data_IF_048867519822
#
_entry.id   IF_048867519822
#
_cell.length_a   1.000
_cell.length_b   1.000
_cell.length_c   1.000
_cell.angle_alpha   90.00
_cell.angle_beta   90.00
_cell.angle_gamma   90.00
#
_symmetry.space_group_name_H-M   'P 1'
#
loop_
_entity.id
_entity.type
_entity.pdbx_description
1 polymer ?
#
# COMPACT_ATOMS: atom_id res chain seq x y z
N UNK A 1 21.23 1.66 5.65
CA UNK A 1 21.05 0.79 4.77
C UNK A 1 19.78 0.69 4.04
N UNK A 2 19.48 1.68 2.88
CA UNK A 2 18.06 1.94 2.06
C UNK A 2 17.89 0.78 1.35
N UNK A 3 16.85 -0.46 1.77
CA UNK A 3 16.27 -1.21 0.68
C UNK A 3 16.21 -0.54 -1.06
N UNK A 4 17.03 -0.51 -1.31
CA UNK A 4 16.83 0.25 -3.15
C UNK A 4 16.21 -1.37 -3.83
N UNK A 5 14.99 -1.15 -4.18
CA UNK A 5 14.12 -2.14 -4.68
C UNK A 5 15.06 -1.76 -6.52
N UNK A 6 14.84 -2.64 -7.21
CA UNK A 6 15.24 -2.15 -8.48
C UNK A 6 14.13 -2.13 -9.17
N UNK A 7 14.20 -1.44 -10.56
CA UNK A 7 12.67 -1.07 -10.84
C UNK A 7 12.06 -2.49 -11.83
N UNK A 8 12.75 -3.51 -12.40
CA UNK A 8 12.33 -4.97 -12.24
C UNK A 8 11.75 -5.43 -11.11
N UNK A 9 11.60 -4.99 -10.26
CA UNK A 9 10.89 -5.64 -9.08
C UNK A 9 9.40 -4.70 -8.52
N UNK A 10 9.59 -3.73 -9.13
CA UNK A 10 8.46 -2.55 -8.74
C UNK A 10 7.43 -3.37 -10.13
N UNK A 11 7.60 -3.80 -10.98
CA UNK A 11 7.22 -3.98 -12.42
C UNK A 11 6.32 -5.59 -11.85
N UNK A 12 7.08 -6.09 -11.19
CA UNK A 12 6.60 -7.51 -10.63
C UNK A 12 5.62 -6.91 -9.43
N UNK A 13 5.13 -5.97 -9.24
CA UNK A 13 4.04 -5.59 -8.30
C UNK A 13 2.82 -5.23 -9.05
N UNK A 14 2.32 -5.05 -10.17
CA UNK A 14 1.49 -5.11 -10.83
C UNK A 14 0.15 -5.70 -10.79
N UNK A 15 -0.13 -6.20 -9.45
CA UNK A 15 -1.23 -6.73 -9.29
C UNK A 15 -2.59 -5.78 -8.31
N UNK A 16 -3.92 -6.38 -8.80
CA UNK A 16 -4.76 -5.51 -8.31
C UNK A 16 -4.89 -5.46 -6.54
N UNK A 17 -4.30 -6.37 -6.29
CA UNK A 17 -3.86 -6.24 -4.62
C UNK A 17 -2.83 -5.14 -3.85
N UNK A 18 -2.02 -4.05 -5.24
CA UNK A 18 -1.44 -3.04 -4.65
C UNK A 18 -1.53 -1.91 -5.53
N UNK A 19 -1.38 -0.51 -4.69
CA UNK A 19 -1.84 0.48 -5.13
C UNK A 19 -1.34 0.67 -6.93
N UNK A 20 -1.64 1.00 -7.78
CA UNK A 20 -1.36 0.84 -9.06
C UNK A 20 0.19 1.62 -9.35
N UNK A 21 1.20 1.24 -9.35
CA UNK A 21 2.46 2.09 -10.09
C UNK A 21 2.29 2.31 -11.52
N UNK A 22 2.55 3.59 -11.60
CA UNK A 22 2.70 4.58 -12.69
C UNK A 22 3.41 4.96 -13.92
N UNK A 23 5.05 5.01 -12.98
CA UNK A 23 6.01 4.98 -13.47
C UNK A 23 7.15 5.42 -12.27
N UNK A 24 8.10 6.05 -12.96
CA UNK A 24 9.14 6.83 -12.25
C UNK A 24 10.25 8.15 -12.94
N UNK A 25 11.06 8.70 -11.89
CA UNK A 25 11.91 9.31 -12.39
C UNK A 25 12.74 9.47 -11.78
N UNK A 26 14.22 9.07 -12.00
CA UNK A 26 15.50 8.91 -11.75
C UNK A 26 16.31 10.43 -12.51
N UNK A 27 16.37 11.57 -11.98
CA UNK A 27 17.45 12.34 -12.61
C UNK A 27 18.98 12.15 -12.06
N UNK A 28 19.87 12.25 -12.66
CA UNK A 28 21.77 12.03 -12.41
C UNK A 28 21.99 12.98 -11.47
N UNK A 29 20.90 13.37 -10.77
CA UNK A 29 21.81 14.80 -9.01
C UNK A 29 21.50 13.59 -8.10
N UNK A 30 20.75 12.45 -8.44
CA UNK A 30 20.17 11.29 -7.11
C UNK A 30 19.18 11.38 -6.51
N UNK A 31 17.87 12.40 -7.31
CA UNK A 31 16.98 12.58 -6.95
C UNK A 31 15.86 11.34 -8.00
N UNK A 32 15.21 10.42 -6.84
CA UNK A 32 14.06 9.25 -7.42
C UNK A 32 13.16 9.18 -7.03
N UNK A 33 12.08 9.51 -7.95
CA UNK A 33 10.56 9.36 -7.01
C UNK A 33 10.15 8.01 -8.13
N UNK A 34 9.10 8.08 -7.39
CA UNK A 34 7.90 6.57 -7.47
C UNK A 34 6.46 7.09 -7.71
N UNK A 35 5.95 6.94 -9.00
CA UNK A 35 4.56 7.67 -8.85
C UNK A 35 3.56 6.55 -9.02
N UNK A 36 2.79 6.69 -8.07
CA UNK A 36 1.40 6.09 -7.65
C UNK A 36 0.24 6.25 -8.54
N UNK A 37 -0.40 5.80 -8.51
CA UNK A 37 -2.29 6.19 -8.38
C UNK A 37 -3.00 6.35 -6.95
N UNK A 38 -3.31 7.58 -7.23
CA UNK A 38 -3.80 8.32 -6.31
C UNK A 38 -4.67 7.70 -5.39
N UNK A 39 -5.08 7.06 -4.17
CA UNK A 39 -6.18 6.90 -3.83
C UNK A 39 -7.07 7.97 -2.75
N UNK A 40 -8.04 7.96 -2.82
CA UNK A 40 -8.87 9.63 -2.13
C UNK A 40 -9.06 9.24 -0.56
N UNK A 41 -9.30 7.48 -0.22
CA UNK A 41 -9.85 7.31 0.66
C UNK A 41 -8.00 7.08 2.08
N UNK A 42 -8.14 8.24 2.52
CA UNK A 42 -6.46 8.21 3.44
C UNK A 42 -6.35 6.76 4.21
N UNK A 43 -5.09 6.94 4.68
CA UNK A 43 -4.25 5.77 4.72
C UNK A 43 -5.39 4.51 6.13
N UNK A 44 -5.74 3.70 6.29
CA UNK A 44 -5.76 2.90 6.80
C UNK A 44 -6.10 3.12 8.25
N UNK A 45 -4.23 3.63 8.67
CA UNK A 45 -4.41 3.80 10.02
C UNK A 45 -5.13 5.11 10.40
N UNK A 46 -5.74 6.10 9.59
CA UNK A 46 -6.70 7.30 9.89
C UNK A 46 -7.58 6.70 10.06
N UNK A 47 -8.37 5.33 9.27
CA UNK A 47 -9.87 5.12 9.53
C UNK A 47 -9.53 4.19 10.84
N UNK A 48 -8.28 3.50 11.42
CA UNK A 48 -8.63 2.73 12.59
C UNK A 48 -8.43 3.16 13.43
N UNK A 49 -7.62 4.04 13.74
CA UNK A 49 -7.35 5.31 14.67
C UNK A 49 -7.97 6.80 15.21
N UNK A 50 -9.20 6.73 13.90
CA UNK A 50 -9.91 8.14 13.87
C UNK A 50 -10.12 8.23 15.53
N UNK A 51 -10.01 9.55 16.19
CA UNK A 51 -10.17 10.06 17.38
C UNK A 51 -11.68 10.29 17.68
N UNK A 52 -12.50 10.37 19.19
CA UNK A 52 -13.81 10.01 19.36
C UNK A 52 -13.98 12.06 18.55
N UNK A 53 -13.32 12.54 18.58
CA UNK A 53 -13.36 14.38 18.64
C UNK A 53 -13.25 14.53 17.18
N UNK A 54 -12.61 13.41 16.38
CA UNK A 54 -12.50 14.13 15.08
C UNK A 54 -13.44 14.05 13.76
N UNK A 55 -14.02 15.15 13.75
CA UNK A 55 -14.74 15.14 12.70
C UNK A 55 -14.72 15.16 11.53
N UNK A 56 -13.82 14.97 10.86
CA UNK A 56 -14.07 14.51 9.85
C UNK A 56 -14.73 13.15 8.85
N UNK A 57 -15.65 13.74 8.51
CA UNK A 57 -16.45 12.92 7.87
C UNK A 57 -16.37 12.66 6.65
N UNK A 58 -15.03 12.55 6.60
CA UNK A 58 -14.99 11.97 5.46
C UNK A 58 -14.21 10.62 5.31
N UNK A 59 -14.10 10.04 6.45
CA UNK A 59 -13.53 8.67 6.81
C UNK A 59 -14.60 7.65 7.67
N UNK A 60 -15.83 6.84 6.85
CA UNK A 60 -16.89 5.96 7.53
C UNK A 60 -15.65 5.27 8.82
N UNK A 61 -16.55 5.15 10.08
CA UNK A 61 -15.60 4.04 11.03
C UNK A 61 -15.62 2.93 10.55
N UNK A 62 -15.31 2.08 10.23
CA UNK A 62 -14.18 0.51 9.67
C UNK A 62 -15.24 -0.31 10.67
N UNK A 63 -16.36 -1.11 10.43
CA UNK A 63 -17.09 -2.21 11.33
C UNK A 63 -16.39 -3.29 11.07
N UNK A 64 -16.44 -4.24 11.89
CA UNK A 64 -15.54 -5.55 11.65
C UNK A 64 -15.83 -6.30 10.57
N UNK A 65 -16.47 -6.15 9.47
CA UNK A 65 -16.98 -7.25 8.55
C UNK A 65 -16.18 -6.44 7.05
N UNK A 66 -15.94 -4.72 7.26
CA UNK A 66 -14.42 -4.65 6.50
C UNK A 66 -13.50 -4.55 7.19
N UNK A 67 -13.01 -4.22 8.64
CA UNK A 67 -12.01 -4.62 9.01
C UNK A 67 -11.10 -6.12 8.74
N UNK A 68 -12.53 -7.24 8.86
CA UNK A 68 -12.26 -8.68 7.89
C UNK A 68 -11.48 -9.03 6.39
N UNK A 69 -12.38 -8.18 5.68
CA UNK A 69 -12.06 -7.91 4.30
C UNK A 69 -10.90 -7.10 4.03
N UNK A 70 -10.35 -6.11 4.53
CA UNK A 70 -9.29 -5.58 4.61
C UNK A 70 -7.95 -6.77 5.39
N UNK A 71 -8.25 -7.15 6.12
CA UNK A 71 -7.15 -8.29 6.62
C UNK A 71 -6.96 -9.00 6.02
N UNK A 72 -7.91 -10.27 5.16
CA UNK A 72 -7.57 -10.62 4.34
C UNK A 72 -7.03 -10.08 2.97
N UNK A 73 -7.66 -9.39 2.46
CA UNK A 73 -6.94 -8.45 1.55
C UNK A 73 -4.87 -8.33 1.51
N UNK A 74 -4.55 -7.62 3.16
CA UNK A 74 -3.74 -7.71 2.80
C UNK A 74 -2.67 -9.07 3.31
N UNK A 75 -3.32 -9.94 4.06
CA UNK A 75 -2.70 -11.17 3.76
C UNK A 75 -2.66 -11.95 2.34
N UNK A 76 -3.45 -11.65 1.72
CA UNK A 76 -3.23 -11.75 0.14
C UNK A 76 -2.33 -11.13 -0.71
N UNK A 77 -2.19 -10.25 -0.29
CA UNK A 77 -0.74 -8.73 -0.76
C UNK A 77 0.20 -9.93 0.00
N UNK A 78 0.50 -9.82 1.17
CA UNK A 78 1.69 -10.26 1.50
C UNK A 78 2.35 -11.89 1.26
N UNK A 79 0.77 -12.91 0.59
CA UNK A 79 1.03 -13.86 0.15
C UNK A 79 1.80 -14.21 -1.36
N UNK A 80 1.39 -12.81 -2.24
CA UNK A 80 1.86 -12.87 -3.41
C UNK A 80 3.76 -12.10 -3.29
N UNK A 81 3.88 -11.04 -2.49
CA UNK A 81 5.04 -10.95 -2.35
C UNK A 81 5.82 -12.15 -1.92
N UNK A 82 5.65 -12.88 -1.18
CA UNK A 82 6.72 -13.50 -0.65
C UNK A 82 6.42 -15.65 -1.55
N UNK A 83 5.44 -15.55 -2.00
CA UNK A 83 5.19 -16.68 -2.70
C UNK A 83 5.60 -16.97 -4.17
N UNK A 84 5.00 -15.79 -4.74
CA UNK A 84 4.29 -15.64 -6.60
C UNK A 84 5.34 -14.98 -7.05
N UNK A 85 5.90 -13.74 -6.20
CA UNK A 85 7.08 -13.04 -6.82
C UNK A 85 8.58 -13.96 -7.45
N UNK A 86 9.51 -14.03 -8.17
CA UNK A 86 10.79 -14.75 -8.20
C UNK A 86 11.67 -13.47 -8.67
N UNK A 87 12.71 -13.25 -7.85
CA UNK A 87 12.59 -13.40 -6.07
C UNK A 87 11.64 -12.91 -5.37
N UNK A 88 11.41 -13.75 -4.44
CA UNK A 88 10.84 -13.58 -2.99
C UNK A 88 10.79 -12.20 -2.74
N UNK A 89 9.71 -11.03 -2.44
CA UNK A 89 10.00 -9.91 -2.01
C UNK A 89 9.32 -9.61 -0.46
N UNK A 90 10.55 -9.20 0.01
CA UNK A 90 10.17 -9.11 1.75
C UNK A 90 9.60 -7.59 1.92
N UNK A 91 7.89 -7.02 2.27
CA UNK A 91 7.69 -5.96 2.73
C UNK A 91 8.12 -5.51 3.74
N UNK A 92 9.40 -5.09 3.45
CA UNK A 92 10.33 -4.08 5.11
C UNK A 92 9.72 -3.17 5.53
N UNK A 93 8.59 -2.74 5.43
CA UNK A 93 8.07 -1.47 6.84
C UNK A 93 6.49 -1.82 5.99
N UNK A 94 6.28 -2.56 7.48
CA UNK A 94 4.74 -3.67 7.42
C UNK A 94 3.63 -3.45 7.65
N UNK A 95 3.41 -1.42 8.22
CA UNK A 95 2.36 -1.77 8.63
C UNK A 95 1.72 0.12 8.83
N UNK A 96 2.07 0.78 8.44
CA UNK A 96 1.45 2.21 8.16
C UNK A 96 1.27 2.97 6.82
N UNK A 97 1.08 2.59 5.88
CA UNK A 97 0.23 2.91 4.29
C UNK A 97 -0.37 1.45 3.23
N UNK A 98 -1.30 0.91 4.43
CA UNK A 98 -2.57 0.96 3.80
C UNK A 98 -3.17 1.12 2.70
N UNK A 99 -3.58 1.91 1.84
CA UNK A 99 -4.37 2.38 1.42
C UNK A 99 -5.53 1.93 1.15
N UNK A 100 -6.61 2.06 1.75
CA UNK A 100 -7.80 1.83 1.62
C UNK A 100 -8.62 2.00 -0.02
N UNK A 101 -8.85 0.84 -0.31
CA UNK A 101 -9.64 0.86 -1.73
C UNK A 101 -11.32 0.12 -1.12
N UNK A 102 -12.23 0.90 -1.21
CA UNK A 102 -13.92 0.47 -1.17
C UNK A 102 -14.60 0.34 -2.25
N UNK A 103 -13.63 -0.22 -3.26
CA UNK A 103 -14.74 -0.14 -4.44
C UNK A 103 -15.26 -1.65 -4.11
#
# INVERSE_FOLDING_TARGET
MGISFSYEQIIQISDRRFVPFLGHCFDDKDEKFLVYRYTSNADLSCALFKKPDDHNDRLPSLDWIIRSKIAIGVADGLVFLHAECAPPLVHGYTITRFSLNLE
#
